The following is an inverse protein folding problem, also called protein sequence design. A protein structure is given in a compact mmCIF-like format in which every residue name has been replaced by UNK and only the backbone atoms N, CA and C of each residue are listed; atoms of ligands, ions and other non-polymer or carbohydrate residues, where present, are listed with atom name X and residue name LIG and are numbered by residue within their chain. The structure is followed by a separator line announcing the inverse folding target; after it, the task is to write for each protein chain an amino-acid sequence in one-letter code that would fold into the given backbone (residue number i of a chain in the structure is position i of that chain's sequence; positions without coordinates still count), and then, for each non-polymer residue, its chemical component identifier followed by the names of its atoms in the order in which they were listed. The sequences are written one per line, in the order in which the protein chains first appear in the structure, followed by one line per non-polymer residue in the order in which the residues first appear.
data_IF_111476347788
#
_entry.id   IF_111476347788
#
_cell.length_a   1.000
_cell.length_b   1.000
_cell.length_c   1.000
_cell.angle_alpha   90.00
_cell.angle_beta   90.00
_cell.angle_gamma   90.00
#
_symmetry.space_group_name_H-M   'P 1'
#
loop_
_entity.id
_entity.type
_entity.pdbx_description
1 polymer ?
#
# COMPACT_ATOMS: atom_id res chain seq x y z
N UNK A 1 40.79 -12.29 -7.60
CA UNK A 1 39.35 -12.93 -7.23
C UNK A 1 39.01 -12.31 -6.18
N UNK A 2 38.40 -11.29 -5.94
CA UNK A 2 37.64 -10.10 -5.37
C UNK A 2 36.28 -9.65 -6.27
N UNK A 3 35.65 -9.85 -4.85
CA UNK A 3 34.12 -9.77 -4.84
C UNK A 3 33.42 -8.59 -5.44
N UNK A 4 32.82 -8.67 -6.00
CA UNK A 4 31.80 -7.56 -6.69
C UNK A 4 30.34 -7.81 -5.94
N UNK A 5 30.37 -8.21 -5.02
CA UNK A 5 28.61 -8.66 -4.39
C UNK A 5 28.13 -7.79 -3.29
N UNK A 6 28.88 -6.63 -3.20
CA UNK A 6 28.41 -5.95 -2.20
C UNK A 6 28.18 -4.44 -2.51
N UNK A 7 27.65 -4.00 -3.39
CA UNK A 7 27.61 -2.89 -3.68
C UNK A 7 25.82 -2.17 -4.39
N UNK A 8 24.99 -3.96 -4.46
CA UNK A 8 23.54 -3.68 -5.04
C UNK A 8 22.78 -4.25 -4.29
N UNK A 9 22.90 -4.30 -2.60
CA UNK A 9 21.97 -4.37 -1.85
C UNK A 9 21.29 -2.73 -1.77
N UNK A 10 21.55 -1.83 -2.04
CA UNK A 10 20.71 -0.36 -1.48
C UNK A 10 19.83 0.26 -2.64
N UNK A 11 18.58 -0.13 -2.30
CA UNK A 11 17.62 0.93 -3.14
C UNK A 11 16.61 -0.10 -4.54
N UNK A 12 16.72 -1.19 -5.18
CA UNK A 12 15.86 -1.56 -5.84
C UNK A 12 14.06 -1.39 -5.42
N UNK A 13 13.67 -0.01 -6.03
CA UNK A 13 12.63 0.38 -6.09
C UNK A 13 11.85 -0.93 -7.13
N UNK A 14 10.15 -1.12 -6.15
CA UNK A 14 9.69 -2.23 -7.21
C UNK A 14 9.41 -1.62 -8.52
N UNK A 15 10.39 -2.47 -9.60
CA UNK A 15 9.96 -2.30 -11.10
C UNK A 15 10.09 -3.56 -11.24
N UNK A 16 9.28 -3.22 -12.81
CA UNK A 16 8.75 -4.22 -13.64
C UNK A 16 10.07 -4.25 -14.70
N UNK A 17 10.45 -5.46 -14.62
CA UNK A 17 11.97 -5.86 -15.92
C UNK A 17 11.00 -6.59 -16.65
N UNK A 18 11.63 -6.05 -18.30
CA UNK A 18 11.72 -6.16 -19.47
C UNK A 18 13.59 -7.18 -19.57
N UNK A 19 12.55 -8.46 -20.21
CA UNK A 19 14.11 -8.92 -20.63
C UNK A 19 14.26 -8.90 -22.31
N UNK A 20 15.21 -8.24 -22.67
CA UNK A 20 15.48 -8.63 -24.29
C UNK A 20 16.64 -9.16 -24.09
N UNK A 21 16.97 -10.34 -24.88
CA UNK A 21 17.49 -11.42 -25.26
C UNK A 21 18.97 -10.76 -24.84
N UNK A 22 19.45 -9.89 -25.76
CA UNK A 22 21.06 -9.32 -26.03
C UNK A 22 21.68 -8.58 -25.96
N UNK A 23 21.28 -7.77 -24.55
CA UNK A 23 22.20 -7.22 -23.43
C UNK A 23 21.00 -6.41 -22.28
N UNK A 24 21.33 -7.26 -21.32
CA UNK A 24 21.08 -6.05 -20.09
C UNK A 24 20.55 -4.51 -20.24
N UNK A 25 19.40 -4.00 -20.22
CA UNK A 25 19.01 -2.92 -20.06
C UNK A 25 18.19 -2.87 -18.96
N UNK A 26 18.33 -1.98 -17.42
CA UNK A 26 17.64 -2.03 -16.44
C UNK A 26 16.76 -0.76 -16.57
N UNK A 27 15.63 -1.06 -17.26
CA UNK A 27 14.34 -0.04 -16.79
C UNK A 27 14.09 0.16 -15.63
N UNK A 28 14.08 0.83 -14.83
CA UNK A 28 13.24 0.83 -13.48
C UNK A 28 12.32 1.88 -13.65
N UNK A 29 11.07 1.35 -13.89
CA UNK A 29 9.54 2.20 -13.86
C UNK A 29 9.45 2.17 -12.94
N UNK A 30 8.58 3.51 -12.28
CA UNK A 30 8.26 3.94 -11.15
C UNK A 30 6.97 3.63 -10.89
N UNK A 31 6.33 2.40 -9.67
CA UNK A 31 5.06 1.88 -9.66
C UNK A 31 4.73 2.91 -8.64
N UNK A 32 3.49 3.12 -9.69
CA UNK A 32 2.27 4.08 -9.19
C UNK A 32 0.79 3.11 -8.58
N UNK A 33 -0.37 3.73 -7.61
CA UNK A 33 -1.01 2.94 -7.81
C UNK A 33 -2.06 2.02 -8.88
N UNK A 34 -1.85 3.21 -9.63
CA UNK A 34 -2.49 3.01 -11.15
C UNK A 34 -1.42 2.30 -12.16
N UNK A 35 -0.36 2.01 -12.17
CA UNK A 35 0.21 1.42 -12.79
C UNK A 35 0.15 -0.57 -12.38
N UNK A 36 -0.15 -0.69 -11.05
CA UNK A 36 -0.39 -2.29 -10.99
C UNK A 36 -1.49 -2.67 -9.45
N UNK A 37 -2.15 -1.50 -9.59
CA UNK A 37 -3.12 -1.89 -8.79
C UNK A 37 -4.56 -1.57 -9.48
N UNK A 38 -5.79 -2.57 -9.18
CA UNK A 38 -7.27 -2.32 -10.14
C UNK A 38 -7.74 -1.71 -9.64
N UNK A 39 -8.23 -0.63 -10.08
CA UNK A 39 -9.38 0.62 -9.49
C UNK A 39 -10.55 -0.37 -9.27
N UNK A 40 -11.16 0.60 -8.45
CA UNK A 40 -11.93 -0.07 -7.55
C UNK A 40 -13.72 0.22 -7.84
N UNK A 41 -13.53 1.14 -8.45
CA UNK A 41 -14.60 2.15 -9.17
C UNK A 41 -15.40 3.40 -8.28
N UNK A 42 -14.22 3.52 -7.57
CA UNK A 42 -14.42 4.75 -6.03
C UNK A 42 -13.49 5.30 -6.35
N UNK A 43 -14.07 6.95 -5.71
CA UNK A 43 -13.49 7.99 -5.75
C UNK A 43 -13.61 8.34 -4.00
N UNK A 44 -12.45 9.20 -4.09
CA UNK A 44 -12.67 10.29 -2.59
C UNK A 44 -13.50 11.23 -2.76
N UNK A 45 -13.95 11.64 -1.45
CA UNK A 45 -14.68 13.00 -1.90
C UNK A 45 -14.03 14.20 -2.65
N UNK A 46 -12.67 14.02 -2.82
CA UNK A 46 -11.63 15.09 -3.54
C UNK A 46 -11.97 14.51 -4.68
N UNK A 47 -12.50 13.49 -5.46
CA UNK A 47 -12.43 12.82 -6.56
C UNK A 47 -11.65 12.13 -7.11
N UNK A 48 -10.26 11.57 -5.76
CA UNK A 48 -8.83 10.77 -6.48
C UNK A 48 -9.65 9.42 -6.40
N UNK A 49 -9.27 8.80 -7.23
CA UNK A 49 -9.19 7.61 -7.53
C UNK A 49 -9.16 6.20 -6.26
N UNK A 50 -9.29 5.13 -6.01
CA UNK A 50 -9.66 4.38 -5.00
C UNK A 50 -8.84 3.13 -5.86
N UNK A 51 -7.73 2.62 -5.45
CA UNK A 51 -6.85 1.06 -5.83
C UNK A 51 -6.73 0.60 -5.20
N UNK A 52 -6.31 -0.91 -5.42
CA UNK A 52 -6.51 -1.99 -4.61
C UNK A 52 -4.81 -1.35 -4.08
N UNK A 53 -4.97 -1.77 -2.63
CA UNK A 53 -3.56 -1.55 -1.76
C UNK A 53 -3.68 -0.36 -1.24
N UNK A 54 -4.44 0.80 -1.69
CA UNK A 54 -4.55 2.41 -1.21
C UNK A 54 -4.93 1.87 0.82
N UNK A 55 -4.18 2.92 1.50
CA UNK A 55 -4.45 3.74 2.75
C UNK A 55 -5.14 4.35 2.71
N UNK A 56 -6.31 4.42 3.34
CA UNK A 56 -7.78 5.34 3.41
C UNK A 56 -7.41 6.07 5.20
N UNK A 57 -7.53 7.10 5.32
CA UNK A 57 -7.32 7.64 6.34
C UNK A 57 -8.06 9.00 6.97
N UNK A 58 -8.66 8.93 7.88
CA UNK A 58 -9.37 10.00 8.34
C UNK A 58 -8.86 11.03 9.79
N UNK A 59 -8.46 9.97 10.30
CA UNK A 59 -7.73 10.04 11.54
C UNK A 59 -5.79 9.92 11.94
N UNK A 60 -5.13 10.69 12.56
CA UNK A 60 -3.55 9.88 12.49
C UNK A 60 -3.63 9.03 12.99
N UNK A 61 -4.67 7.90 13.89
CA UNK A 61 -4.15 7.27 14.73
C UNK A 61 -4.38 5.72 14.05
N UNK A 62 -5.39 5.69 13.18
CA UNK A 62 -5.82 5.00 12.53
C UNK A 62 -6.13 4.72 10.20
N UNK A 63 -6.01 3.95 9.95
CA UNK A 63 -5.92 3.82 8.68
C UNK A 63 -6.88 2.76 8.10
N UNK A 64 -7.22 2.55 6.53
CA UNK A 64 -8.00 1.46 6.02
C UNK A 64 -7.25 0.97 4.70
N UNK A 65 -6.63 -0.37 4.93
CA UNK A 65 -6.48 -0.81 3.89
C UNK A 65 -6.89 -1.62 2.82
N UNK A 66 -7.48 -1.44 1.71
CA UNK A 66 -7.83 -1.43 0.62
C UNK A 66 -7.42 -3.03 0.01
N UNK A 67 -8.32 -4.04 -0.22
CA UNK A 67 -7.50 -5.24 -0.46
C UNK A 67 -9.28 -5.82 -1.17
N UNK A 68 -9.08 -7.28 -1.99
CA UNK A 68 -9.52 -7.72 -2.71
C UNK A 68 -10.01 -8.89 -1.76
N UNK A 69 -11.48 -9.23 -2.26
CA UNK A 69 -12.10 -10.42 -0.95
C UNK A 69 -12.48 -11.54 -1.67
N UNK A 70 -11.90 -12.69 -1.58
CA UNK A 70 -12.16 -13.92 -2.54
C UNK A 70 -13.26 -13.77 -2.16
N UNK A 71 -13.82 -14.47 -0.53
CA UNK A 71 -14.98 -14.73 -0.11
C UNK A 71 -15.81 -13.88 -0.67
N UNK A 72 -16.08 -12.59 -0.10
CA UNK A 72 -16.72 -11.55 -0.78
C UNK A 72 -17.04 -11.19 -2.29
N UNK A 73 -16.46 -11.75 -2.84
CA UNK A 73 -16.32 -11.48 -4.40
C UNK A 73 -15.99 -9.83 -4.11
N UNK A 74 -15.51 -9.37 -3.87
CA UNK A 74 -15.19 -7.66 -3.84
C UNK A 74 -14.32 -6.85 -3.00
N UNK A 75 -14.15 -5.26 -3.21
CA UNK A 75 -13.49 -5.06 -2.34
C UNK A 75 -13.70 -4.08 -1.15
N UNK A 76 -12.89 -5.05 -0.03
CA UNK A 76 -12.76 -4.43 1.24
C UNK A 76 -11.56 -3.85 1.60
N UNK A 77 -11.86 -3.10 3.06
CA UNK A 77 -11.05 -2.32 4.25
C UNK A 77 -10.87 -3.23 5.03
N UNK A 78 -9.48 -3.23 5.54
CA UNK A 78 -9.00 -3.62 7.16
C UNK A 78 -8.69 -2.89 7.75
N UNK A 79 -9.24 -2.54 8.87
CA UNK A 79 -8.46 -1.30 9.96
C UNK A 79 -7.47 -1.73 10.43
N UNK A 80 -6.32 -0.37 10.44
CA UNK A 80 -5.16 -0.77 11.32
C UNK A 80 -4.98 0.72 12.07
N UNK A 81 -4.48 0.11 13.23
CA UNK A 81 -4.24 1.00 14.39
C UNK A 81 -3.58 1.60 15.23
N UNK A 82 -2.80 2.52 15.13
CA UNK A 82 -1.47 2.94 15.71
C UNK A 82 -1.30 2.40 17.37
N UNK A 83 -0.72 1.33 17.94
CA UNK A 83 -0.77 0.92 19.17
C UNK A 83 0.60 0.94 19.71
N UNK A 84 0.71 0.63 21.03
CA UNK A 84 1.63 0.06 21.39
C UNK A 84 1.35 -1.45 21.80
N UNK A 85 2.90 -2.24 21.61
CA UNK A 85 2.91 -3.71 21.94
C UNK A 85 3.23 -4.28 22.62
N UNK A 86 3.28 -5.64 23.17
CA UNK A 86 3.36 -6.29 24.53
C UNK A 86 4.81 -5.72 25.39
N UNK A 87 5.97 -5.19 24.62
CA UNK A 87 7.46 -4.98 24.37
C UNK A 87 7.25 -3.40 24.83
N UNK A 88 6.05 -2.82 24.67
CA UNK A 88 6.12 -1.42 24.72
C UNK A 88 6.62 -0.61 23.54
N UNK A 89 6.79 -1.30 22.47
CA UNK A 89 6.97 -0.25 20.98
C UNK A 89 5.82 -0.09 20.53
N UNK A 90 5.48 1.14 19.52
CA UNK A 90 4.41 1.36 18.77
C UNK A 90 4.66 1.02 17.56
N UNK A 91 3.44 0.21 16.49
CA UNK A 91 3.50 -0.29 15.55
C UNK A 91 1.65 -0.28 14.97
N UNK A 92 1.82 -0.38 13.77
CA UNK A 92 0.45 -0.60 13.18
C UNK A 92 0.10 -1.96 13.14
N UNK A 93 -1.23 -1.92 13.67
CA UNK A 93 -1.39 -3.16 13.91
C UNK A 93 -3.17 -3.29 13.29
N UNK A 94 -3.63 -4.32 12.75
CA UNK A 94 -4.68 -4.92 12.20
C UNK A 94 -5.86 -4.84 13.28
N UNK A 95 -6.80 -4.03 13.21
CA UNK A 95 -7.57 -4.36 14.44
C UNK A 95 -8.28 -5.15 14.73
N UNK A 96 -8.93 -5.35 15.63
CA UNK A 96 -9.63 -6.26 16.61
C UNK A 96 -11.06 -6.48 16.04
N UNK A 97 -11.30 -4.91 16.38
CA UNK A 97 -12.65 -5.00 16.23
C UNK A 97 -13.14 -5.43 14.62
N UNK A 98 -12.41 -5.47 13.84
CA UNK A 98 -12.89 -5.58 12.11
C UNK A 98 -11.54 -6.68 11.47
N UNK A 99 -11.65 -8.07 12.18
CA UNK A 99 -10.92 -8.90 11.79
C UNK A 99 -11.40 -9.52 10.37
N UNK A 100 -12.23 -9.53 9.94
CA UNK A 100 -12.75 -10.08 8.55
C UNK A 100 -12.77 -8.48 7.54
N UNK A 101 -12.76 -7.37 7.94
CA UNK A 101 -12.82 -6.48 6.73
C UNK A 101 -14.25 -5.68 6.66
N UNK A 102 -14.73 -4.82 6.20
CA UNK A 102 -15.50 -4.19 5.83
C UNK A 102 -15.51 -4.08 4.16
N UNK A 103 -17.03 -4.26 3.88
CA UNK A 103 -16.89 -3.49 2.49
C UNK A 103 -16.40 -2.82 2.17
N UNK A 104 -16.00 -1.73 1.41
CA UNK A 104 -15.98 -0.51 0.38
C UNK A 104 -17.29 0.33 0.45
N UNK A 105 -17.47 1.00 1.55
CA UNK A 105 -19.13 1.65 0.69
C UNK A 105 -19.05 3.31 0.51
N UNK A 106 -19.72 3.57 -0.16
CA UNK A 106 -19.39 5.12 -0.13
C UNK A 106 -19.35 5.77 1.01
N UNK A 107 -19.90 5.54 2.01
CA UNK A 107 -19.51 6.33 3.81
C UNK A 107 -18.20 6.23 3.79
N UNK A 108 -17.35 5.00 3.80
CA UNK A 108 -15.87 4.82 3.94
C UNK A 108 -15.56 6.17 3.08
N UNK A 109 -15.44 6.04 1.56
CA UNK A 109 -14.41 6.56 0.12
C UNK A 109 -14.91 8.00 0.67
N UNK A 110 -16.10 8.73 0.99
CA UNK A 110 -16.56 9.92 0.52
C UNK A 110 -15.92 10.34 2.01
N UNK A 111 -15.68 9.79 3.17
CA UNK A 111 -15.27 10.41 4.57
C UNK A 111 -13.15 10.43 5.02
N UNK A 112 -12.91 9.99 3.88
CA UNK A 112 -11.30 9.12 3.99
C UNK A 112 -10.21 10.07 2.68
N UNK A 113 -9.32 10.41 3.08
CA UNK A 113 -8.41 10.21 1.98
C UNK A 113 -7.20 9.33 1.65
N UNK A 114 -7.12 9.07 0.30
CA UNK A 114 -5.94 8.36 0.24
C UNK A 114 -4.41 8.64 0.77
N UNK A 115 -4.12 8.62 1.77
CA UNK A 115 -2.54 8.64 2.24
C UNK A 115 -1.07 8.14 1.81
N UNK A 116 -1.36 7.09 0.87
CA UNK A 116 -0.48 6.51 -0.05
C UNK A 116 -1.11 5.02 -0.23
N UNK A 117 0.14 4.15 -0.61
CA UNK A 117 -0.42 2.59 -1.16
C UNK A 117 0.16 1.66 -0.75
N UNK A 118 0.65 0.10 -0.73
CA UNK A 118 1.36 -0.91 -0.03
C UNK A 118 2.58 -0.74 -1.21
N UNK A 119 2.37 -0.13 -2.25
CA UNK A 119 3.78 -0.27 -3.73
C UNK A 119 4.63 0.90 -2.95
N UNK A 120 3.87 2.02 -2.54
CA UNK A 120 4.95 3.40 -2.43
C UNK A 120 5.76 2.80 -0.78
N UNK A 121 6.91 2.55 -0.99
CA UNK A 121 8.11 2.61 0.17
C UNK A 121 7.72 4.21 0.70
N UNK A 122 7.05 4.03 2.32
CA UNK A 122 7.62 5.17 3.23
C UNK A 122 8.84 5.95 3.24
N UNK A 123 9.15 6.30 2.74
CA UNK A 123 10.55 6.88 3.44
C UNK A 123 9.68 7.94 4.34
N UNK A 124 9.79 7.40 5.61
CA UNK A 124 9.56 8.12 6.72
C UNK A 124 10.73 9.05 6.88
N UNK A 125 10.92 10.09 6.70
CA UNK A 125 11.92 11.30 7.19
C UNK A 125 11.83 11.19 8.58
N UNK A 126 12.23 10.65 9.30
CA UNK A 126 11.97 11.20 10.84
C UNK A 126 12.67 12.50 10.75
N UNK A 127 12.25 13.58 10.83
CA UNK A 127 12.55 14.89 11.27
C UNK A 127 12.12 15.18 13.09
#
# INVERSE_FOLDING_TARGET
MTTINTVLEKCLKPCIQEIETNGLHYDCYEVTPESVGQFTGKTTRSGKEIYGGDKLQKTKDSYWLVKWSDSDCGWKCWQYVFSKDEDGEYTWKQSTAYPLGHSLSGLLTYNYEVIGNIHEEREVNNG
#
